data_IF_800027048748
#
_entry.id   IF_800027048748
#
_cell.length_a   1.000
_cell.length_b   1.000
_cell.length_c   1.000
_cell.angle_alpha   90.00
_cell.angle_beta   90.00
_cell.angle_gamma   90.00
#
_symmetry.space_group_name_H-M   'P 1'
#
loop_
_entity.id
_entity.type
_entity.pdbx_description
1 polymer ?
#
# COMPACT_ATOMS: atom_id res chain seq x y z
N UNK A 1 16.08 -11.73 13.47
CA UNK A 1 14.73 -12.08 14.38
C UNK A 1 13.32 -12.00 13.28
N UNK A 2 12.70 -13.04 13.26
CA UNK A 2 11.84 -13.52 12.70
C UNK A 2 10.52 -12.29 12.93
N UNK A 3 9.96 -12.01 11.49
CA UNK A 3 8.99 -11.20 11.82
C UNK A 3 7.44 -11.83 11.49
N UNK A 4 6.07 -11.61 12.41
CA UNK A 4 4.77 -12.02 12.84
C UNK A 4 4.02 -11.09 11.52
N UNK A 5 3.46 -10.95 10.48
CA UNK A 5 2.47 -10.17 10.01
C UNK A 5 0.97 -11.04 10.35
N UNK A 6 -0.05 -10.15 10.24
CA UNK A 6 -1.32 -10.18 10.21
C UNK A 6 -2.21 -9.51 9.25
N UNK A 7 -3.24 -10.48 8.07
CA UNK A 7 -3.86 -9.74 7.72
C UNK A 7 -5.18 -9.66 7.67
N UNK A 8 -5.59 -8.18 8.07
CA UNK A 8 -6.85 -8.28 8.59
C UNK A 8 -7.74 -6.76 7.77
N UNK A 9 -8.93 -7.85 7.63
CA UNK A 9 -9.99 -6.69 6.84
C UNK A 9 -10.29 -5.20 7.41
N UNK A 10 -10.32 -4.05 6.98
CA UNK A 10 -10.73 -2.85 7.11
C UNK A 10 -12.22 -3.22 7.83
N UNK A 11 -12.00 -2.45 9.43
CA UNK A 11 -13.82 -2.61 10.47
C UNK A 11 -13.93 -1.10 10.72
N UNK A 12 -14.29 -0.46 10.01
CA UNK A 12 -15.11 1.06 10.25
C UNK A 12 -15.33 1.14 12.04
N UNK A 13 -14.92 2.56 12.77
CA UNK A 13 -15.08 2.36 13.76
C UNK A 13 -13.97 1.10 14.99
N UNK A 14 -13.37 0.11 14.26
CA UNK A 14 -13.23 -1.06 15.11
C UNK A 14 -11.41 -0.72 14.76
N UNK A 15 -10.72 -0.41 13.37
CA UNK A 15 -9.84 -1.28 12.99
C UNK A 15 -8.43 -0.23 13.72
N UNK A 16 -8.59 0.64 14.13
CA UNK A 16 -7.75 1.28 15.38
C UNK A 16 -7.31 0.70 16.94
N UNK A 17 -8.74 0.11 17.28
CA UNK A 17 -8.82 -0.36 18.30
C UNK A 17 -8.39 -1.94 17.95
N UNK A 18 -8.25 -2.37 17.14
CA UNK A 18 -8.00 -3.63 16.19
C UNK A 18 -6.58 -4.10 15.91
N UNK A 19 -6.12 -2.74 15.33
CA UNK A 19 -4.38 -2.69 15.41
C UNK A 19 -3.65 -2.58 16.42
N UNK A 20 -4.07 -1.91 17.63
CA UNK A 20 -3.78 -1.35 18.98
C UNK A 20 -3.63 -3.24 19.48
N UNK A 21 -4.64 -4.30 19.72
CA UNK A 21 -4.58 -5.33 20.18
C UNK A 21 -3.98 -6.27 19.49
N UNK A 22 -3.76 -6.20 17.89
CA UNK A 22 -2.32 -6.93 17.22
C UNK A 22 -1.11 -6.52 17.63
N UNK A 23 -0.76 -5.32 17.98
CA UNK A 23 0.54 -4.60 18.52
C UNK A 23 0.52 -5.23 19.80
N UNK A 24 -0.33 -5.37 20.35
CA UNK A 24 -0.19 -5.76 22.06
C UNK A 24 0.04 -7.53 22.20
N UNK A 25 -0.57 -8.03 20.78
CA UNK A 25 -0.41 -9.86 20.86
C UNK A 25 1.10 -9.95 20.43
N UNK A 26 2.02 -8.64 19.94
CA UNK A 26 3.62 -9.05 19.13
C UNK A 26 3.46 -9.29 17.77
N UNK A 27 2.21 -9.02 17.36
CA UNK A 27 2.47 -8.67 15.38
C UNK A 27 3.29 -7.26 15.03
N UNK A 28 4.29 -7.61 14.03
CA UNK A 28 4.82 -7.03 13.74
C UNK A 28 4.39 -5.75 12.42
N UNK A 29 3.51 -6.64 11.58
CA UNK A 29 3.49 -5.87 10.46
C UNK A 29 1.70 -6.23 10.38
N UNK A 30 0.39 -5.41 10.34
CA UNK A 30 -0.90 -5.20 9.55
C UNK A 30 -0.62 -4.98 8.44
N UNK A 31 -1.30 -6.25 7.36
CA UNK A 31 -1.62 -5.71 6.15
C UNK A 31 -3.68 -5.64 5.61
N UNK A 32 -4.00 -5.06 5.23
CA UNK A 32 -5.32 -4.45 4.64
C UNK A 32 -5.44 -4.76 3.17
N UNK A 33 -6.92 -5.79 2.96
CA UNK A 33 -6.69 -6.03 1.47
C UNK A 33 -7.45 -4.86 0.87
N UNK A 34 -7.49 -4.82 -0.18
CA UNK A 34 -7.75 -3.56 -1.00
C UNK A 34 -8.26 -3.97 -2.34
N UNK A 35 -9.83 -4.16 -1.76
CA UNK A 35 -10.86 -4.90 -2.56
C UNK A 35 -12.00 -4.42 -2.44
N UNK A 36 -12.47 -3.26 -3.44
CA UNK A 36 -13.22 -2.50 -3.04
C UNK A 36 -14.84 -2.74 -2.85
N UNK A 37 -15.53 -4.19 -3.53
CA UNK A 37 -16.53 -4.40 -3.17
C UNK A 37 -16.53 -5.39 -2.08
N UNK A 38 -15.88 -5.80 -1.86
CA UNK A 38 -15.58 -6.88 -0.36
C UNK A 38 -15.15 -6.26 1.06
N UNK A 39 -14.36 -5.18 1.18
CA UNK A 39 -14.16 -4.89 2.40
C UNK A 39 -13.88 -3.29 1.90
N UNK A 40 -14.18 -2.31 3.40
CA UNK A 40 -14.06 -0.90 3.37
C UNK A 40 -12.59 -0.18 2.71
N UNK A 41 -12.33 0.69 2.41
CA UNK A 41 -11.09 1.32 1.97
C UNK A 41 -10.29 1.39 2.75
N UNK A 42 -9.17 0.72 2.13
CA UNK A 42 -7.98 0.24 3.37
C UNK A 42 -7.15 1.38 3.63
N UNK A 43 -6.77 2.50 2.92
CA UNK A 43 -6.10 3.69 2.88
C UNK A 43 -6.69 4.36 4.08
N UNK A 44 -7.48 5.27 4.13
CA UNK A 44 -8.55 5.50 5.35
C UNK A 44 -8.01 4.46 6.70
N UNK A 45 -8.61 3.76 6.63
CA UNK A 45 -8.31 2.62 7.79
C UNK A 45 -6.67 2.48 8.64
N UNK A 46 -5.61 2.37 7.35
CA UNK A 46 -4.22 2.20 7.65
C UNK A 46 -4.11 3.21 8.50
N UNK A 47 -4.61 4.54 7.96
CA UNK A 47 -4.25 6.22 8.44
C UNK A 47 -4.67 5.80 10.41
N UNK A 48 -5.68 5.07 10.48
CA UNK A 48 -6.16 4.88 11.59
C UNK A 48 -5.69 3.71 12.63
N UNK A 49 -4.94 2.88 11.71
CA UNK A 49 -4.02 1.77 12.43
C UNK A 49 -2.89 2.31 13.27
N UNK A 50 -2.10 3.48 11.78
CA UNK A 50 -0.78 3.96 12.27
C UNK A 50 -0.82 4.94 13.27
N UNK A 51 -2.17 5.61 13.64
CA UNK A 51 -2.26 6.58 14.25
C UNK A 51 -2.21 6.12 15.54
N UNK A 52 -2.46 4.76 15.90
CA UNK A 52 -2.77 4.17 17.58
C UNK A 52 -2.02 3.52 17.83
N UNK A 53 -1.22 2.59 17.22
CA UNK A 53 0.31 1.92 17.12
C UNK A 53 1.37 2.88 17.38
N UNK A 54 2.56 2.05 17.81
CA UNK A 54 3.80 2.45 18.13
C UNK A 54 4.91 1.75 17.19
N UNK A 55 4.54 0.55 17.47
CA UNK A 55 5.68 -0.13 16.59
C UNK A 55 5.64 -1.19 15.21
N UNK A 56 3.79 -1.35 15.09
CA UNK A 56 3.17 -1.96 14.41
C UNK A 56 3.65 -1.81 12.76
N UNK A 57 4.08 -2.03 11.94
CA UNK A 57 3.86 -1.77 10.57
C UNK A 57 2.99 -2.10 9.89
N UNK A 58 2.33 -0.91 9.09
CA UNK A 58 0.81 -0.64 8.48
C UNK A 58 1.01 -0.91 6.69
N UNK A 59 0.49 -1.61 5.89
CA UNK A 59 0.35 -1.26 4.58
C UNK A 59 -0.69 -2.15 4.03
N UNK A 60 -1.34 -2.06 2.75
CA UNK A 60 -1.83 -2.84 1.71
C UNK A 60 -1.35 -4.28 1.57
N UNK A 61 -2.33 -4.98 1.65
CA UNK A 61 -2.21 -6.58 1.54
C UNK A 61 -3.48 -7.23 0.60
N UNK A 62 -3.10 -7.11 -0.61
CA UNK A 62 -2.26 -6.29 -1.39
C UNK A 62 -2.95 -5.63 -2.66
N UNK A 63 -2.80 -4.25 -2.52
CA UNK A 63 -3.02 -3.31 -3.67
C UNK A 63 -2.78 -3.72 -5.25
N UNK A 64 -3.51 -3.11 -6.39
CA UNK A 64 -3.09 -3.18 -7.72
C UNK A 64 -2.97 -3.01 -8.83
N UNK A 65 -2.34 -2.65 -9.80
CA UNK A 65 -2.00 -1.21 -10.60
C UNK A 65 -3.60 -0.72 -11.47
N UNK A 66 -4.42 -1.34 -11.38
CA UNK A 66 -5.78 -1.49 -12.38
C UNK A 66 -7.01 -0.12 -11.57
N UNK A 67 -7.27 -0.26 -10.11
CA UNK A 67 -7.40 0.69 -9.66
C UNK A 67 -7.24 1.87 -8.76
N UNK A 68 -5.85 1.86 -8.70
CA UNK A 68 -5.52 3.15 -7.89
C UNK A 68 -4.47 3.91 -9.22
N UNK A 69 -4.20 5.00 -9.18
CA UNK A 69 -3.03 5.31 -10.18
C UNK A 69 -1.85 5.39 -9.69
N UNK A 70 -0.80 5.43 -9.70
CA UNK A 70 0.85 5.31 -9.44
C UNK A 70 0.88 6.62 -8.07
N UNK A 71 0.40 7.87 -8.75
CA UNK A 71 0.71 9.42 -8.29
C UNK A 71 -0.26 9.09 -7.28
N UNK A 72 -1.66 8.78 -7.00
CA UNK A 72 -2.21 8.56 -5.95
C UNK A 72 -1.50 7.67 -4.73
N UNK A 73 -1.33 6.43 -5.48
CA UNK A 73 -1.34 5.33 -4.08
C UNK A 73 0.12 5.91 -3.83
N UNK A 74 1.15 6.77 -4.53
CA UNK A 74 2.13 7.45 -3.77
C UNK A 74 2.14 8.18 -2.41
N UNK A 75 1.14 9.30 -2.76
CA UNK A 75 0.34 9.83 -2.25
C UNK A 75 0.06 9.52 -0.66
N UNK A 76 -0.95 8.53 -1.13
CA UNK A 76 -1.13 8.19 0.59
C UNK A 76 -0.07 7.33 1.04
N UNK A 77 0.71 6.34 0.44
CA UNK A 77 1.68 5.70 1.12
C UNK A 77 2.80 6.85 2.17
N UNK A 78 2.99 7.79 1.03
CA UNK A 78 3.96 8.93 1.58
C UNK A 78 3.58 9.51 3.05
N UNK A 79 1.99 9.85 2.89
CA UNK A 79 1.34 10.63 3.76
C UNK A 79 1.35 9.64 5.06
N UNK A 80 0.92 8.57 4.82
CA UNK A 80 0.85 6.68 5.79
C UNK A 80 2.30 6.81 6.49
N UNK A 81 3.35 7.16 5.49
CA UNK A 81 4.74 6.95 6.32
C UNK A 81 5.40 8.30 6.89
N UNK A 82 4.64 9.20 6.62
CA UNK A 82 4.73 10.82 7.66
C UNK A 82 4.49 10.50 8.73
N UNK A 83 2.99 10.25 8.79
CA UNK A 83 2.12 10.10 10.16
C UNK A 83 2.80 9.12 11.15
N UNK A 84 3.22 7.46 10.49
CA UNK A 84 3.48 6.57 11.30
C UNK A 84 5.07 6.52 11.53
N UNK A 85 5.69 7.69 11.13
CA UNK A 85 7.25 7.43 11.37
C UNK A 85 8.15 6.29 10.57
N UNK A 86 7.83 6.34 9.01
CA UNK A 86 8.44 5.15 8.45
C UNK A 86 7.54 3.66 8.95
N UNK A 87 6.89 3.80 9.25
CA UNK A 87 5.81 2.15 9.50
C UNK A 87 5.09 1.82 8.40
N UNK A 88 5.20 2.67 7.40
CA UNK A 88 4.50 2.30 6.34
C UNK A 88 4.99 1.30 5.29
N UNK A 89 4.28 0.41 4.68
CA UNK A 89 4.52 -0.71 3.72
C UNK A 89 3.59 -0.91 2.60
N UNK A 90 4.16 -0.77 1.04
CA UNK A 90 2.96 -1.51 -0.04
C UNK A 90 3.08 -3.02 -0.46
N UNK A 91 2.27 -3.22 -0.14
CA UNK A 91 1.90 -5.21 -0.90
C UNK A 91 1.11 -4.92 -1.99
N UNK A 92 1.79 -5.16 -3.08
CA UNK A 92 1.11 -4.72 -4.38
C UNK A 92 1.17 -6.66 -5.11
N UNK A 93 -0.09 -6.53 -5.96
CA UNK A 93 -0.02 -7.79 -6.99
C UNK A 93 -0.96 -7.42 -8.06
N UNK A 94 -0.97 -8.10 -9.06
CA UNK A 94 -1.75 -7.71 -10.63
C UNK A 94 -3.38 -7.97 -10.07
N UNK A 95 -3.90 -7.75 -9.02
CA UNK A 95 -4.93 -7.90 -9.12
C UNK A 95 -5.85 -9.45 -9.26
N UNK A 96 -6.82 -9.70 -8.92
CA UNK A 96 -7.42 -11.08 -9.16
C UNK A 96 -9.09 -10.77 -8.48
N UNK A 97 -9.23 -10.88 -7.45
CA UNK A 97 -10.75 -11.06 -6.60
C UNK A 97 -11.08 -9.71 -6.81
N UNK A 98 -9.86 -8.69 -6.23
CA UNK A 98 -10.65 -7.06 -6.22
C UNK A 98 -11.25 -6.65 -8.06
N UNK A 99 -10.49 -7.38 -8.41
CA UNK A 99 -11.05 -6.72 -10.24
C UNK A 99 -12.11 -7.62 -10.68
N UNK A 100 -12.38 -8.85 -10.45
CA UNK A 100 -13.04 -9.86 -10.89
C UNK A 100 -14.49 -8.99 -10.22
N UNK A 101 -14.65 -8.46 -9.59
CA UNK A 101 -15.70 -7.93 -8.14
C UNK A 101 -15.98 -6.58 -8.56
N UNK A 102 -15.32 -5.99 -10.28
CA UNK A 102 -15.74 -4.58 -10.44
C UNK A 102 -15.86 -5.05 -11.77
N UNK A 103 -16.10 -6.13 -12.46
CA UNK A 103 -15.83 -6.69 -13.83
C UNK A 103 -14.71 -6.08 -14.09
N UNK A 104 -13.41 -6.20 -14.04
CA UNK A 104 -12.17 -6.41 -14.75
C UNK A 104 -11.37 -7.04 -14.51
N UNK A 105 -10.91 -7.14 -15.71
CA UNK A 105 -9.99 -8.89 -15.67
C UNK A 105 -8.29 -8.05 -14.89
N UNK A 106 -7.82 -9.10 -14.53
CA UNK A 106 -6.53 -8.89 -13.93
C UNK A 106 -5.31 -7.96 -14.65
N UNK A 107 -4.46 -7.91 -14.17
CA UNK A 107 -3.78 -6.38 -14.78
C UNK A 107 -2.64 -7.74 -15.27
N UNK A 108 -2.07 -7.13 -16.31
CA UNK A 108 -0.80 -8.13 -16.83
C UNK A 108 0.62 -7.75 -15.68
N UNK A 109 1.69 -8.23 -15.95
CA UNK A 109 2.65 -8.32 -15.70
C UNK A 109 3.73 -6.92 -15.92
N UNK A 110 3.35 -6.71 -17.36
CA UNK A 110 3.74 -5.52 -17.68
C UNK A 110 3.53 -4.25 -17.08
N UNK A 111 2.09 -4.36 -17.06
CA UNK A 111 1.34 -3.04 -16.32
C UNK A 111 2.05 -3.19 -15.08
N UNK A 112 1.88 -4.51 -14.56
CA UNK A 112 2.29 -4.45 -12.58
C UNK A 112 3.78 -3.49 -12.78
N UNK A 113 4.74 -4.62 -13.54
CA UNK A 113 6.31 -3.69 -13.19
C UNK A 113 6.07 -2.21 -13.96
N UNK A 114 5.43 -1.90 -14.76
CA UNK A 114 5.43 -0.27 -15.21
C UNK A 114 4.92 0.48 -14.33
N UNK A 115 3.45 0.02 -13.20
CA UNK A 115 3.35 0.81 -12.12
C UNK A 115 4.29 0.61 -10.75
N UNK A 116 5.18 0.06 -10.32
CA UNK A 116 5.83 -0.18 -9.70
C UNK A 116 7.09 0.79 -10.04
N UNK A 117 7.55 0.73 -11.38
CA UNK A 117 8.55 1.67 -11.47
C UNK A 117 7.96 3.13 -11.42
N UNK A 118 6.73 3.64 -11.46
CA UNK A 118 6.28 4.70 -11.57
C UNK A 118 5.83 5.23 -10.29
N UNK A 119 5.20 4.29 -9.26
CA UNK A 119 5.73 4.58 -7.75
C UNK A 119 6.91 4.68 -7.15
N UNK A 120 7.37 3.84 -7.52
CA UNK A 120 8.79 4.31 -6.92
C UNK A 120 9.58 5.17 -7.44
N UNK A 121 8.86 5.93 -8.17
CA UNK A 121 9.72 7.29 -9.20
C UNK A 121 8.57 7.99 -7.72
N UNK A 122 7.75 8.25 -7.53
CA UNK A 122 7.10 8.82 -6.86
C UNK A 122 7.15 9.11 -5.74
N UNK A 123 7.28 8.26 -5.26
CA UNK A 123 8.00 7.92 -3.38
C UNK A 123 9.44 8.41 -3.28
N UNK A 124 10.57 8.30 -4.24
CA UNK A 124 11.36 9.08 -4.57
C UNK A 124 11.39 9.95 -4.87
N UNK A 125 10.40 11.29 -4.56
CA UNK A 125 10.28 12.30 -5.32
C UNK A 125 11.25 12.53 -6.86
N UNK A 126 11.27 12.03 -7.64
CA UNK A 126 11.71 12.23 -8.96
C UNK A 126 10.52 12.88 -9.88
N UNK A 127 10.61 12.87 -10.86
CA UNK A 127 9.99 13.16 -11.68
C UNK A 127 9.11 12.14 -12.71
N UNK A 128 8.26 12.11 -12.96
CA UNK A 128 7.61 10.84 -13.93
C UNK A 128 7.19 11.38 -15.25
N UNK A 129 7.43 10.81 -16.20
CA UNK A 129 6.72 11.25 -17.56
C UNK A 129 5.22 10.86 -17.70
N UNK A 130 4.71 11.61 -17.67
CA UNK A 130 2.92 11.44 -17.47
C UNK A 130 2.20 11.89 -19.25
N UNK A 131 2.66 11.22 -20.01
CA UNK A 131 1.72 12.12 -21.61
C UNK A 131 3.01 13.07 -21.95
N UNK A 132 4.27 13.63 -22.17
CA UNK A 132 4.96 14.45 -22.07
C UNK A 132 4.73 15.50 -21.18
N UNK A 133 4.10 14.81 -19.88
CA UNK A 133 4.31 16.06 -18.97
C UNK A 133 4.42 15.37 -17.70
N UNK A 134 5.69 16.41 -16.71
CA UNK A 134 6.37 15.96 -15.69
C UNK A 134 5.33 15.91 -14.51
N UNK A 135 4.64 14.60 -14.02
CA UNK A 135 4.49 14.45 -12.88
C UNK A 135 5.20 14.27 -11.52
N UNK A 136 5.24 14.60 -10.24
CA UNK A 136 5.84 14.48 -9.28
C UNK A 136 5.50 15.04 -7.78
N UNK A 137 5.50 14.43 -6.73
CA UNK A 137 4.99 14.67 -5.71
C UNK A 137 5.83 15.80 -5.01
N UNK A 138 5.42 17.17 -5.24
CA UNK A 138 6.05 18.27 -4.82
C UNK A 138 6.26 18.32 -3.36
N UNK A 139 4.91 17.96 -2.54
CA UNK A 139 5.22 18.08 -1.01
C UNK A 139 6.31 17.00 0.08
N UNK A 140 6.58 16.50 -0.71
CA UNK A 140 7.42 15.44 -0.18
C UNK A 140 8.42 15.92 0.93
N UNK A 141 9.06 16.91 0.67
CA UNK A 141 10.11 17.12 1.10
C UNK A 141 9.97 18.57 2.29
N UNK A 142 8.68 18.81 2.42
CA UNK A 142 8.26 19.61 3.39
C UNK A 142 7.55 18.68 4.13
N UNK A 143 7.96 17.43 4.66
CA UNK A 143 7.02 16.58 5.29
C UNK A 143 8.44 15.31 6.06
N UNK A 144 8.27 14.85 7.36
CA UNK A 144 9.33 13.28 7.09
C UNK A 144 8.80 12.55 7.13
N UNK A 145 8.85 12.20 5.68
CA UNK A 145 8.47 10.89 4.61
C UNK A 145 9.89 9.96 4.50
N UNK A 146 9.80 8.81 5.15
CA UNK A 146 10.41 7.69 5.39
C UNK A 146 10.61 6.94 4.04
N UNK A 147 11.36 5.97 3.30
CA UNK A 147 11.10 5.42 2.42
C UNK A 147 10.35 4.10 2.45
N UNK A 148 9.16 4.05 1.66
CA UNK A 148 7.90 2.38 1.52
C UNK A 148 8.53 1.55 1.03
N UNK A 149 8.92 0.83 1.68
CA UNK A 149 9.22 -0.13 1.43
C UNK A 149 7.68 -1.16 0.66
N UNK A 150 8.30 -2.20 -0.98
CA UNK A 150 7.28 -2.33 -2.00
C UNK A 150 7.27 -4.05 -1.65
N UNK A 151 6.48 -4.85 -1.64
CA UNK A 151 6.51 -6.14 -1.18
C UNK A 151 5.51 -6.81 -2.51
N UNK A 152 5.70 -7.49 -3.16
CA UNK A 152 5.25 -8.05 -4.95
C UNK A 152 4.87 -9.11 -4.13
N UNK A 153 3.36 -9.48 -4.46
CA UNK A 153 2.93 -10.77 -4.59
C UNK A 153 3.02 -11.47 -5.65
N UNK A 154 3.67 -12.49 -5.61
CA UNK A 154 4.21 -13.54 -7.18
C UNK A 154 3.66 -15.18 -6.42
N UNK A 155 2.76 -15.00 -7.74
CA UNK A 155 2.65 -16.75 -7.70
C UNK A 155 2.84 -17.82 -8.50
N UNK A 156 3.88 -17.33 -9.35
CA UNK A 156 4.39 -17.79 -10.68
C UNK A 156 5.93 -17.39 -11.35
N UNK A 157 6.63 -17.98 -11.83
CA UNK A 157 8.21 -17.80 -12.13
C UNK A 157 7.72 -16.40 -13.35
N UNK A 158 6.75 -16.62 -14.13
CA UNK A 158 7.05 -14.95 -14.69
C UNK A 158 6.90 -13.69 -14.08
N UNK A 159 6.31 -13.89 -12.72
CA UNK A 159 6.18 -13.13 -11.75
C UNK A 159 7.71 -12.41 -10.84
N UNK A 160 8.41 -13.64 -11.07
CA UNK A 160 8.99 -13.36 -10.08
C UNK A 160 10.72 -13.46 -10.84
N UNK A 161 10.76 -13.50 -12.31
CA UNK A 161 11.56 -13.04 -12.81
C UNK A 161 11.56 -11.84 -13.24
#
# INVERSE_FOLDING_TARGET
>A
MTEFGIVMEPSPGNTARLAAEAEQLGFDILLSPDTQNLSPDPIGQLNLAGAQTQRLRVGTGVTNPITRDPAVLASSLASLSAETGGRALCGIGRGDSSLAHIGKGNGTTPQLKTFIERLRAYLNGEAVDRNGRASQLRWLDSYPVHPVPIDIACTGPKTIQ
#
